data_IF_980148509645
#
_entry.id   IF_980148509645
#
_cell.length_a   1.000
_cell.length_b   1.000
_cell.length_c   1.000
_cell.angle_alpha   90.00
_cell.angle_beta   90.00
_cell.angle_gamma   90.00
#
_symmetry.space_group_name_H-M   'P 1'
#
loop_
_entity.id
_entity.type
_entity.pdbx_description
1 polymer ?
#
# COMPACT_ATOMS: atom_id res chain seq x y z
N UNK A 1 10.21 24.44 6.56
CA UNK A 1 10.14 24.33 7.08
C UNK A 1 10.71 23.74 5.91
N UNK A 2 11.08 23.61 5.77
CA UNK A 2 11.52 22.95 5.26
C UNK A 2 11.91 21.40 4.88
N UNK A 3 11.17 21.07 6.20
CA UNK A 3 11.33 19.51 6.04
C UNK A 3 10.59 19.22 5.15
N UNK A 4 10.67 18.58 4.91
CA UNK A 4 10.15 17.40 3.84
C UNK A 4 9.56 16.30 4.37
N UNK A 5 8.18 15.97 3.96
CA UNK A 5 7.37 14.93 5.28
C UNK A 5 7.57 14.03 4.56
N UNK A 6 8.35 12.87 4.24
CA UNK A 6 8.11 11.77 3.71
C UNK A 6 7.17 11.49 4.09
N UNK A 7 6.47 10.98 5.20
CA UNK A 7 5.49 10.09 5.68
C UNK A 7 4.34 10.65 4.73
N UNK A 8 4.16 12.03 4.81
CA UNK A 8 3.06 12.54 4.38
C UNK A 8 3.43 12.11 2.85
N UNK A 9 4.28 12.19 2.40
CA UNK A 9 4.29 12.10 0.56
C UNK A 9 4.23 10.62 0.44
N UNK A 10 4.76 9.60 1.36
CA UNK A 10 4.52 8.34 1.40
C UNK A 10 2.97 7.61 1.22
N UNK A 11 2.39 8.40 2.24
CA UNK A 11 0.85 8.19 2.30
C UNK A 11 -0.05 8.48 0.83
N UNK A 12 0.30 9.68 0.13
CA UNK A 12 -0.06 10.33 -0.44
C UNK A 12 0.20 9.20 -2.23
N UNK A 13 1.61 8.81 -1.65
CA UNK A 13 2.20 8.14 -3.14
C UNK A 13 1.06 6.56 -2.76
N UNK A 14 1.47 6.10 -1.91
CA UNK A 14 0.20 4.74 -1.71
C UNK A 14 -0.94 5.09 -1.84
N UNK A 15 -1.65 6.29 -1.27
CA UNK A 15 -2.98 6.61 -2.19
C UNK A 15 -3.12 6.49 -3.40
N UNK A 16 -2.04 7.12 -4.23
CA UNK A 16 -2.39 7.07 -5.47
C UNK A 16 -2.59 5.75 -6.02
N UNK A 17 -1.81 4.99 -5.15
CA UNK A 17 -1.12 3.47 -5.98
C UNK A 17 -2.56 2.65 -5.58
N UNK A 18 -3.27 2.61 -4.53
CA UNK A 18 -4.65 2.23 -4.15
C UNK A 18 -5.62 2.31 -5.48
N UNK A 19 -5.39 3.51 -5.28
CA UNK A 19 -6.92 4.51 -6.84
C UNK A 19 -6.44 3.37 -7.92
N UNK A 20 -5.11 3.39 -8.22
CA UNK A 20 -4.77 2.89 -9.30
C UNK A 20 -5.27 1.32 -9.48
N UNK A 21 -4.81 0.95 -8.38
CA UNK A 21 -5.49 -0.23 -8.25
C UNK A 21 -7.03 -0.78 -8.06
N UNK A 22 -8.06 0.01 -7.88
CA UNK A 22 -8.93 0.40 -7.85
C UNK A 22 -9.48 -0.03 -8.81
N UNK A 23 -8.84 1.33 -9.52
CA UNK A 23 -9.46 1.16 -11.31
C UNK A 23 -9.52 0.27 -11.81
N UNK A 24 -8.43 -0.41 -11.87
CA UNK A 24 -8.19 -1.69 -12.67
C UNK A 24 -9.04 -2.83 -11.81
N UNK A 25 -9.05 -3.10 -10.92
CA UNK A 25 -10.03 -3.75 -10.52
C UNK A 25 -12.07 -3.35 -11.24
N UNK A 26 -11.76 -2.68 -10.91
CA UNK A 26 -13.72 -2.66 -11.10
C UNK A 26 -13.47 -2.69 -12.59
N UNK A 27 -12.74 -2.73 -13.24
CA UNK A 27 -12.71 -3.35 -14.70
C UNK A 27 -12.89 -4.35 -15.05
N UNK A 28 -12.38 -5.73 -14.14
CA UNK A 28 -12.50 -7.07 -14.17
C UNK A 28 -13.76 -7.40 -14.18
N UNK A 29 -13.78 -8.97 -14.77
CA UNK A 29 -15.16 -9.77 -14.39
C UNK A 29 -15.43 -9.70 -12.87
N UNK A 30 -16.64 -10.20 -12.80
CA UNK A 30 -17.11 -10.20 -11.47
C UNK A 30 -16.11 -11.47 -10.78
N UNK A 31 -16.15 -12.46 -11.01
CA UNK A 31 -15.48 -13.12 -10.88
C UNK A 31 -13.96 -12.95 -10.10
N UNK A 32 -13.45 -11.75 -11.12
CA UNK A 32 -12.00 -11.39 -11.01
C UNK A 32 -11.87 -10.69 -9.52
N UNK A 33 -13.20 -9.63 -9.90
CA UNK A 33 -13.27 -8.92 -8.47
C UNK A 33 -13.35 -9.45 -7.56
N UNK A 34 -14.29 -10.42 -7.06
CA UNK A 34 -14.39 -11.56 -5.84
C UNK A 34 -12.64 -11.93 -5.33
N UNK A 35 -12.09 -12.43 -6.28
CA UNK A 35 -10.88 -12.76 -6.13
C UNK A 35 -10.08 -11.87 -5.77
N UNK A 36 -10.05 -11.18 -5.63
CA UNK A 36 -8.98 -9.57 -5.54
C UNK A 36 -9.75 -8.91 -4.59
N UNK A 37 -10.92 -9.21 -3.66
CA UNK A 37 -11.39 -8.22 -3.00
C UNK A 37 -10.90 -8.36 -1.34
N UNK A 38 -10.49 -9.51 -1.20
CA UNK A 38 -9.25 -9.40 -0.30
C UNK A 38 -7.80 -8.87 -0.08
N UNK A 39 -7.43 -8.89 -1.53
CA UNK A 39 -6.29 -7.90 -1.23
C UNK A 39 -6.37 -6.23 -1.52
N UNK A 40 -7.74 -6.18 -1.98
CA UNK A 40 -8.07 -4.66 -2.08
C UNK A 40 -8.29 -4.17 -0.77
N UNK A 41 -9.03 -5.04 0.30
CA UNK A 41 -9.28 -4.99 1.51
C UNK A 41 -7.95 -4.44 2.53
N UNK A 42 -6.99 -5.56 2.13
CA UNK A 42 -5.71 -5.63 2.77
C UNK A 42 -4.83 -4.16 2.81
N UNK A 43 -4.99 -4.00 1.32
CA UNK A 43 -3.86 -2.84 0.93
C UNK A 43 -4.65 -1.45 1.25
N UNK A 44 -6.03 -1.64 1.65
CA UNK A 44 -6.75 -0.37 2.04
C UNK A 44 -6.44 0.13 3.53
N UNK A 45 -6.64 -1.37 4.38
CA UNK A 45 -6.14 -1.26 6.05
C UNK A 45 -4.83 -1.19 5.93
N UNK A 46 -3.40 -1.42 4.99
CA UNK A 46 -2.56 -0.76 4.86
C UNK A 46 -2.17 0.75 4.79
N UNK A 47 -2.84 1.16 3.91
CA UNK A 47 -3.00 2.61 3.52
C UNK A 47 -3.62 3.50 4.92
N UNK A 48 -4.54 2.86 5.63
CA UNK A 48 -5.18 3.58 7.07
C UNK A 48 -4.17 4.02 7.52
N UNK A 49 -3.30 2.61 8.29
CA UNK A 49 -2.45 2.30 9.02
C UNK A 49 -1.33 3.59 8.84
N UNK A 50 -1.01 3.61 7.63
CA UNK A 50 0.21 4.22 7.47
C UNK A 50 -0.31 5.90 7.60
N UNK A 51 -1.70 6.04 7.59
CA UNK A 51 -1.80 7.39 7.95
C UNK A 51 -1.58 8.03 9.23
N UNK A 52 -1.75 6.94 10.05
CA UNK A 52 -1.13 7.25 11.82
C UNK A 52 0.15 6.95 12.50
N UNK A 53 0.59 6.23 11.06
CA UNK A 53 2.18 5.49 11.65
C UNK A 53 2.89 6.34 11.27
N UNK A 54 4.01 7.20 11.80
CA UNK A 54 5.06 8.17 12.06
C UNK A 54 6.24 7.08 11.66
N UNK A 55 6.86 7.04 10.84
CA UNK A 55 8.00 6.22 10.16
C UNK A 55 8.96 7.24 10.57
N UNK A 56 10.43 6.76 10.28
CA UNK A 56 11.73 7.44 10.86
C UNK A 56 11.60 7.99 9.05
N UNK A 57 12.21 9.14 9.30
CA UNK A 57 12.45 10.12 7.93
C UNK A 57 12.92 9.22 6.98
N UNK A 58 13.63 8.25 7.22
CA UNK A 58 14.93 7.07 6.74
C UNK A 58 14.01 6.79 5.87
N UNK A 59 13.59 5.71 6.88
CA UNK A 59 12.70 4.42 6.42
C UNK A 59 11.65 4.99 5.32
N UNK A 60 10.48 6.04 5.74
CA UNK A 60 9.44 7.05 4.76
C UNK A 60 10.54 6.76 3.55
N UNK A 61 11.76 7.35 3.57
CA UNK A 61 12.42 8.07 2.14
C UNK A 61 12.95 6.85 1.56
N UNK A 62 13.22 5.69 2.26
CA UNK A 62 13.43 4.66 1.28
C UNK A 62 12.12 3.45 0.64
N UNK A 63 11.16 4.16 1.15
CA UNK A 63 9.99 3.25 0.68
C UNK A 63 9.35 3.96 -0.51
N UNK A 64 9.38 5.68 -0.49
CA UNK A 64 9.52 6.33 -1.52
C UNK A 64 10.22 6.42 -2.59
N UNK A 65 10.86 5.10 -2.45
CA UNK A 65 12.32 4.92 -4.19
C UNK A 65 11.34 3.67 -4.93
N UNK A 66 10.52 3.17 -4.16
CA UNK A 66 9.72 1.76 -4.91
C UNK A 66 8.68 2.50 -5.98
N UNK A 67 8.58 2.13 -6.71
CA UNK A 67 7.63 2.33 -7.84
C UNK A 67 6.11 2.15 -6.98
N UNK A 68 5.91 1.07 -6.72
CA UNK A 68 4.75 0.46 -5.69
C UNK A 68 4.71 0.02 -3.91
N UNK A 69 4.83 1.16 -3.82
CA UNK A 69 4.94 0.64 -1.93
C UNK A 69 4.41 0.25 -0.98
N UNK A 70 3.11 0.49 -1.74
CA UNK A 70 1.96 -0.27 -0.88
C UNK A 70 1.61 -1.72 -1.52
N UNK A 71 2.02 -2.11 -2.78
CA UNK A 71 2.11 -3.66 -3.10
C UNK A 71 3.47 -4.01 -2.33
N UNK A 72 4.50 -3.45 -2.21
CA UNK A 72 5.93 -4.18 -1.44
C UNK A 72 4.77 -4.58 -0.03
N UNK A 73 4.64 -3.42 0.56
CA UNK A 73 4.28 -3.48 2.28
C UNK A 73 2.89 -5.01 1.78
N UNK A 74 2.20 -4.73 1.28
CA UNK A 74 1.09 -5.88 1.19
C UNK A 74 1.75 -7.56 0.90
N UNK A 75 2.68 -7.21 -0.30
CA UNK A 75 3.49 -8.67 -0.28
C UNK A 75 4.27 -8.96 0.75
N UNK A 76 4.56 -8.27 1.76
CA UNK A 76 5.64 -8.82 2.98
C UNK A 76 4.62 -9.43 3.98
N UNK A 77 3.25 -8.75 3.95
CA UNK A 77 2.47 -8.95 4.94
C UNK A 77 2.12 -10.72 4.53
N UNK A 78 1.76 -10.39 3.15
CA UNK A 78 1.55 -12.19 2.71
C UNK A 78 2.62 -12.99 2.84
N UNK A 79 3.70 -12.85 2.63
CA UNK A 79 4.99 -13.49 2.68
C UNK A 79 4.78 -14.12 4.35
N UNK A 80 4.91 -13.78 5.25
CA UNK A 80 4.89 -13.64 6.62
C UNK A 80 3.96 -14.36 7.13
N UNK A 81 2.52 -14.61 6.47
CA UNK A 81 1.85 -15.68 6.63
C UNK A 81 2.05 -17.07 6.47
N UNK A 82 2.17 -16.89 4.82
CA UNK A 82 2.93 -18.03 4.48
C UNK A 82 3.95 -18.76 5.56
N UNK A 83 5.17 -17.66 5.66
CA UNK A 83 6.28 -18.63 6.96
C UNK A 83 5.37 -19.15 7.62
N UNK A 84 4.54 -19.06 8.41
CA UNK A 84 4.06 -19.72 9.34
C UNK A 84 3.17 -21.10 9.00
N UNK A 85 3.07 -21.66 7.78
CA UNK A 85 2.44 -22.58 7.01
C UNK A 85 3.52 -23.69 7.47
#
# INVERSE_FOLDING_TARGET
MNETDYNARLYEKMKAEQDKYRDWLVRQEPCEILNHTYEYTMREDIEMCMEELALEPEKARAMLRSPCPLSDVYKAFRDRDTEHM
#
